data_IF_630033804444
#
_entry.id   IF_630033804444
#
_cell.length_a   1.000
_cell.length_b   1.000
_cell.length_c   1.000
_cell.angle_alpha   90.00
_cell.angle_beta   90.00
_cell.angle_gamma   90.00
#
_symmetry.space_group_name_H-M   'P 1'
#
loop_
_entity.id
_entity.type
_entity.pdbx_description
1 polymer ?
#
# COMPACT_ATOMS: atom_id res chain seq x y z
N UNK A 1 -3.13 8.97 17.34
CA UNK A 1 -4.64 8.70 16.99
C UNK A 1 -4.60 7.09 17.27
N UNK A 2 -5.39 6.43 18.03
CA UNK A 2 -5.74 4.81 17.92
C UNK A 2 -7.48 4.52 17.32
N UNK A 3 -7.47 3.44 16.84
CA UNK A 3 -8.11 3.07 16.00
C UNK A 3 -9.11 2.40 17.03
N UNK A 4 -10.42 3.12 16.80
CA UNK A 4 -11.43 2.16 17.75
C UNK A 4 -11.87 0.65 17.39
N UNK A 5 -12.63 0.36 18.18
CA UNK A 5 -13.14 -1.23 18.21
C UNK A 5 -14.01 -1.12 16.91
N UNK A 6 -15.07 -0.22 16.93
CA UNK A 6 -15.85 0.22 15.47
C UNK A 6 -15.48 0.05 14.46
N UNK A 7 -13.95 1.67 14.52
CA UNK A 7 -13.42 1.43 13.09
C UNK A 7 -12.54 0.28 12.99
N UNK A 8 -11.97 -1.00 14.07
CA UNK A 8 -11.36 -1.66 13.05
C UNK A 8 -12.14 -3.03 12.54
N UNK A 9 -13.78 -3.16 13.25
CA UNK A 9 -14.81 -4.09 12.85
C UNK A 9 -15.00 -3.53 10.92
N UNK A 10 -15.61 -2.04 10.98
CA UNK A 10 -15.08 -1.61 9.91
C UNK A 10 -14.35 -2.06 8.61
N UNK A 11 -12.89 -1.38 9.21
CA UNK A 11 -11.90 -2.24 7.99
C UNK A 11 -12.28 -3.63 7.70
N UNK A 12 -12.39 -4.38 8.79
CA UNK A 12 -12.57 -6.34 8.92
C UNK A 12 -13.22 -5.94 8.15
N UNK A 13 -14.67 -5.71 8.05
CA UNK A 13 -15.92 -5.53 7.23
C UNK A 13 -15.67 -5.28 5.80
N UNK A 14 -14.65 -4.08 5.45
CA UNK A 14 -14.41 -3.69 4.45
C UNK A 14 -13.03 -3.99 3.35
N UNK A 15 -12.40 -4.70 3.98
CA UNK A 15 -10.65 -4.64 3.52
C UNK A 15 -11.45 -6.11 2.34
N UNK A 16 -12.06 -6.85 2.65
CA UNK A 16 -12.09 -8.20 1.44
C UNK A 16 -12.68 -7.76 -0.11
N UNK A 17 -13.53 -6.51 -0.09
CA UNK A 17 -14.19 -6.51 -1.09
C UNK A 17 -13.42 -5.36 -1.36
N UNK A 18 -12.45 -4.52 -0.52
CA UNK A 18 -11.56 -3.44 -1.32
C UNK A 18 -10.32 -4.38 -2.03
N UNK A 19 -10.17 -5.16 -1.46
CA UNK A 19 -9.14 -5.80 -2.16
C UNK A 19 -9.25 -6.62 -3.60
N UNK A 20 -10.22 -7.12 -3.40
CA UNK A 20 -10.98 -7.93 -4.44
C UNK A 20 -11.40 -6.71 -5.91
N UNK A 21 -11.57 -5.38 -5.42
CA UNK A 21 -11.97 -4.47 -6.18
C UNK A 21 -10.56 -3.88 -7.13
N UNK A 22 -9.41 -3.70 -5.90
CA UNK A 22 -8.54 -3.23 -6.22
C UNK A 22 -7.76 -4.70 -7.37
N UNK A 23 -7.48 -5.51 -7.08
CA UNK A 23 -7.42 -6.79 -7.83
C UNK A 23 -7.85 -6.38 -8.96
N UNK A 24 -9.21 -6.62 -8.98
CA UNK A 24 -9.64 -6.31 -10.24
C UNK A 24 -9.39 -5.07 -11.59
N UNK A 25 -9.10 -3.84 -10.54
CA UNK A 25 -9.25 -2.73 -11.54
C UNK A 25 -7.79 -2.48 -12.48
N UNK A 26 -6.56 -3.03 -11.52
CA UNK A 26 -5.25 -2.23 -10.96
C UNK A 26 -4.24 -3.71 -11.78
N UNK A 27 -4.98 -4.90 -11.09
CA UNK A 27 -3.96 -6.31 -11.14
C UNK A 27 -3.96 -7.49 -12.09
N UNK A 28 -5.34 -7.65 -12.49
CA UNK A 28 -5.91 -8.70 -12.87
C UNK A 28 -5.65 -8.43 -14.67
N UNK A 29 -5.43 -7.30 -15.44
CA UNK A 29 -4.82 -7.36 -16.89
C UNK A 29 -3.11 -6.66 -16.68
N UNK A 30 -2.58 -6.78 -15.51
CA UNK A 30 -1.79 -6.34 -15.89
C UNK A 30 -0.54 -7.85 -15.80
N UNK A 31 0.40 -7.40 -16.89
CA UNK A 31 1.71 -8.97 -16.91
C UNK A 31 2.14 -9.10 -15.78
N UNK A 32 2.52 -10.08 -15.17
CA UNK A 32 2.93 -10.04 -13.58
C UNK A 32 3.90 -9.87 -13.59
N UNK A 33 4.97 -9.75 -14.65
CA UNK A 33 6.41 -9.56 -14.81
C UNK A 33 7.23 -7.81 -14.97
N UNK A 34 5.88 -6.76 -15.07
CA UNK A 34 5.44 -5.36 -14.90
C UNK A 34 5.29 -4.96 -13.27
N UNK A 35 4.56 -6.02 -12.09
CA UNK A 35 4.70 -5.73 -11.00
C UNK A 35 6.03 -5.21 -9.94
N UNK A 36 7.05 -5.70 -10.23
CA UNK A 36 8.14 -5.77 -10.06
C UNK A 36 8.68 -3.66 -10.11
N UNK A 37 8.64 -3.74 -11.68
CA UNK A 37 9.31 -2.65 -11.93
C UNK A 37 7.98 -1.33 -11.55
N UNK A 38 7.09 -1.71 -11.28
CA UNK A 38 5.87 -1.06 -10.80
C UNK A 38 5.70 -0.54 -9.49
N UNK A 39 6.41 -1.95 -8.91
CA UNK A 39 6.84 -1.52 -7.23
C UNK A 39 7.80 -0.39 -7.02
N UNK A 40 9.22 -0.78 -7.72
CA UNK A 40 10.49 -0.03 -7.96
C UNK A 40 9.97 1.78 -8.00
N UNK A 41 9.11 2.04 -9.28
CA UNK A 41 9.13 3.35 -9.64
C UNK A 41 8.17 3.66 -8.63
N UNK A 42 7.23 3.25 -8.06
CA UNK A 42 6.33 3.99 -6.98
C UNK A 42 7.27 4.07 -5.74
N UNK A 43 8.32 3.60 -5.34
CA UNK A 43 9.08 3.53 -4.05
C UNK A 43 9.84 4.67 -4.58
N UNK A 44 10.33 5.23 -5.46
CA UNK A 44 11.41 5.88 -5.92
C UNK A 44 10.49 7.43 -6.09
N UNK A 45 9.28 7.09 -6.41
CA UNK A 45 8.24 8.36 -6.04
C UNK A 45 8.28 9.01 -4.95
N UNK A 46 7.50 8.03 -3.87
CA UNK A 46 7.78 7.90 -2.82
C UNK A 46 8.82 8.55 -1.62
N UNK A 47 9.90 8.40 -1.97
CA UNK A 47 11.02 8.87 -1.44
C UNK A 47 11.33 10.43 -1.94
N UNK A 48 10.97 10.74 -3.48
CA UNK A 48 11.11 12.00 -3.86
C UNK A 48 10.24 13.18 -3.29
N UNK A 49 8.64 12.56 -2.98
CA UNK A 49 7.53 13.23 -2.40
C UNK A 49 7.94 13.92 -0.89
N UNK A 50 8.78 12.40 -0.05
CA UNK A 50 9.62 12.82 1.34
C UNK A 50 10.46 13.71 1.33
N UNK A 51 11.52 14.00 0.24
CA UNK A 51 12.61 14.49 0.00
C UNK A 51 12.39 16.14 0.01
N UNK A 52 11.36 16.88 -1.10
CA UNK A 52 11.14 17.20 -1.80
C UNK A 52 9.16 18.10 -1.63
N UNK A 53 8.17 17.28 -0.74
CA UNK A 53 7.01 17.78 -0.98
C UNK A 53 7.36 18.16 1.03
N UNK A 54 6.10 18.61 1.20
CA UNK A 54 5.52 18.58 2.14
C UNK A 54 4.85 18.27 3.23
N UNK A 55 4.37 16.96 3.04
CA UNK A 55 4.33 15.97 3.58
C UNK A 55 5.01 15.36 4.65
N UNK A 56 4.33 15.50 6.10
CA UNK A 56 5.66 14.36 7.11
C UNK A 56 5.92 13.13 6.85
N UNK A 57 6.53 12.81 7.20
CA UNK A 57 7.16 11.28 6.79
C UNK A 57 6.13 10.66 7.53
N UNK A 58 5.77 9.74 6.65
CA UNK A 58 4.32 8.71 8.03
C UNK A 58 5.34 7.70 8.92
N UNK A 59 4.71 8.89 10.31
CA UNK A 59 5.32 7.60 11.92
C UNK A 59 4.63 6.07 11.44
N UNK A 60 5.10 5.22 10.85
CA UNK A 60 4.42 3.89 10.98
C UNK A 60 5.98 3.21 10.53
N UNK A 61 5.51 1.93 10.82
CA UNK A 61 6.31 0.41 10.84
C UNK A 61 6.70 0.40 9.10
N UNK A 62 8.13 0.90 8.83
CA UNK A 62 8.64 0.07 7.68
C UNK A 62 8.48 -1.19 7.23
N UNK A 63 7.38 -1.28 6.44
CA UNK A 63 7.24 -2.48 5.91
C UNK A 63 8.53 -2.98 5.03
N UNK A 64 9.82 -3.63 5.61
CA UNK A 64 10.55 -3.83 5.38
C UNK A 64 10.36 -5.44 4.35
N UNK A 65 10.12 -5.77 3.02
CA UNK A 65 9.81 -7.14 2.58
C UNK A 65 10.67 -7.86 2.81
N UNK A 66 11.44 -8.32 3.60
CA UNK A 66 12.48 -9.11 4.21
C UNK A 66 11.70 -10.22 4.77
N UNK A 67 10.85 -10.51 4.98
CA UNK A 67 9.96 -12.03 6.02
C UNK A 67 9.34 -12.70 4.84
N UNK A 68 9.71 -13.02 3.93
CA UNK A 68 8.71 -14.56 3.38
C UNK A 68 10.16 -15.14 3.26
N UNK A 69 10.23 -16.39 4.29
CA UNK A 69 10.55 -17.89 4.87
C UNK A 69 9.83 -18.20 4.55
#
# INVERSE_FOLDING_TARGET
>A
MVLTSQGREALHRATPGHAALVKRMFFDGLDPSLLGPLHTALDQIHEQILARGTLPRPCGPHWTATDED
#
